data_IF_673031839742
#
_entry.id   IF_673031839742
#
_cell.length_a   1.000
_cell.length_b   1.000
_cell.length_c   1.000
_cell.angle_alpha   90.00
_cell.angle_beta   90.00
_cell.angle_gamma   90.00
#
_symmetry.space_group_name_H-M   'P 1'
#
loop_
_entity.id
_entity.type
_entity.pdbx_description
1 polymer ?
#
# COMPACT_ATOMS: atom_id res chain seq x y z
N UNK A 1 -41.82 30.79 -52.62
CA UNK A 1 -40.23 30.72 -52.37
C UNK A 1 -40.50 30.86 -50.72
N UNK A 2 -39.84 30.10 -50.29
CA UNK A 2 -39.71 30.10 -48.50
C UNK A 2 -38.74 30.50 -47.83
N UNK A 3 -38.73 30.91 -47.17
CA UNK A 3 -37.57 31.93 -46.16
C UNK A 3 -36.66 30.97 -44.83
N UNK A 4 -35.50 30.44 -45.33
CA UNK A 4 -35.32 29.71 -44.31
C UNK A 4 -34.56 30.95 -42.94
N UNK A 5 -35.51 30.70 -42.18
CA UNK A 5 -35.18 31.31 -40.81
C UNK A 5 -33.80 30.23 -40.09
N UNK A 6 -32.51 30.68 -40.64
CA UNK A 6 -31.24 29.79 -39.36
C UNK A 6 -31.39 31.05 -38.28
N UNK A 7 -32.27 29.85 -36.82
CA UNK A 7 -32.33 30.61 -36.02
C UNK A 7 -30.68 29.76 -35.64
N UNK A 8 -29.79 30.91 -35.38
CA UNK A 8 -28.87 30.31 -34.67
C UNK A 8 -29.07 29.94 -33.27
N UNK A 9 -28.33 29.12 -32.32
CA UNK A 9 -28.92 28.52 -30.78
C UNK A 9 -28.35 29.85 -29.90
N UNK A 10 -29.26 30.48 -29.02
CA UNK A 10 -28.57 30.98 -28.44
C UNK A 10 -27.39 31.24 -27.74
N UNK A 11 -26.12 32.16 -28.04
CA UNK A 11 -24.97 32.11 -26.91
C UNK A 11 -25.37 32.58 -25.86
N UNK A 12 -25.83 31.99 -24.84
CA UNK A 12 -26.05 32.11 -23.87
C UNK A 12 -24.70 33.26 -22.73
N UNK A 13 -25.02 34.14 -22.58
CA UNK A 13 -23.79 35.44 -22.44
C UNK A 13 -23.42 35.00 -20.94
N UNK A 14 -24.24 34.46 -19.99
CA UNK A 14 -24.14 34.11 -18.85
C UNK A 14 -22.73 32.74 -19.13
N UNK A 15 -22.99 31.94 -19.71
CA UNK A 15 -21.97 31.30 -19.99
C UNK A 15 -20.18 31.64 -20.26
N UNK A 16 -20.19 32.67 -21.30
CA UNK A 16 -19.23 33.34 -21.27
C UNK A 16 -18.57 34.22 -19.97
N UNK A 17 -19.72 34.74 -19.58
CA UNK A 17 -19.04 35.54 -18.30
C UNK A 17 -18.59 34.83 -17.18
N UNK A 18 -18.85 33.64 -17.04
CA UNK A 18 -18.54 32.90 -16.18
C UNK A 18 -17.35 31.28 -16.49
N UNK A 19 -16.98 31.54 -17.84
CA UNK A 19 -15.64 31.15 -18.71
C UNK A 19 -14.12 31.58 -17.38
N UNK A 20 -14.20 32.67 -16.93
CA UNK A 20 -13.22 32.52 -16.08
C UNK A 20 -13.09 32.15 -14.51
N UNK A 21 -14.01 32.04 -13.96
CA UNK A 21 -14.42 31.74 -13.05
C UNK A 21 -14.50 29.75 -12.88
N UNK A 22 -14.46 29.53 -13.87
CA UNK A 22 -14.86 27.90 -14.43
C UNK A 22 -13.06 27.89 -14.33
N UNK A 23 -12.74 28.38 -15.24
CA UNK A 23 -10.79 28.35 -15.82
C UNK A 23 -10.30 28.38 -14.16
N UNK A 24 -10.41 29.13 -13.35
CA UNK A 24 -10.31 29.20 -11.99
C UNK A 24 -10.79 27.98 -11.17
N UNK A 25 -11.72 27.51 -11.14
CA UNK A 25 -11.80 26.45 -10.90
C UNK A 25 -11.28 25.34 -11.36
N UNK A 26 -11.21 24.83 -12.68
CA UNK A 26 -10.11 24.23 -12.69
C UNK A 26 -9.06 24.04 -12.59
N UNK A 27 -8.38 24.71 -12.48
CA UNK A 27 -6.76 25.07 -11.80
C UNK A 27 -7.16 24.72 -10.31
N UNK A 28 -7.99 25.43 -9.47
CA UNK A 28 -7.83 24.54 -8.54
C UNK A 28 -8.14 22.89 -8.01
N UNK A 29 -8.85 22.62 -8.88
CA UNK A 29 -9.18 21.27 -9.27
C UNK A 29 -7.41 20.57 -9.63
N UNK A 30 -7.04 20.51 -10.37
CA UNK A 30 -5.52 20.60 -10.88
C UNK A 30 -4.80 20.49 -9.57
N UNK A 31 -4.37 21.76 -8.74
CA UNK A 31 -3.84 22.07 -7.84
C UNK A 31 -4.51 21.36 -6.77
N UNK A 32 -5.83 20.91 -6.52
CA UNK A 32 -5.68 20.15 -5.47
C UNK A 32 -6.02 18.15 -5.73
N UNK A 33 -5.46 17.66 -7.32
CA UNK A 33 -5.46 16.58 -7.59
C UNK A 33 -4.02 15.82 -7.26
N UNK A 34 -3.23 16.69 -7.50
CA UNK A 34 -1.68 17.09 -7.19
C UNK A 34 -1.16 16.21 -5.84
N UNK A 35 -1.89 16.98 -4.94
CA UNK A 35 -1.49 16.49 -3.17
C UNK A 35 -2.26 15.01 -2.86
N UNK A 36 -3.46 14.80 -3.67
CA UNK A 36 -4.07 13.63 -3.47
C UNK A 36 -3.28 12.23 -4.65
N UNK A 37 -2.97 11.97 -5.25
CA UNK A 37 -2.21 11.87 -6.25
C UNK A 37 -0.69 11.40 -5.84
N UNK A 38 -0.02 11.86 -5.16
CA UNK A 38 1.50 12.29 -4.20
C UNK A 38 0.62 10.95 -2.93
N UNK A 39 0.16 11.71 -2.55
CA UNK A 39 -0.19 10.65 -1.22
C UNK A 39 -0.88 8.91 -1.46
N UNK A 40 -1.79 9.04 -2.68
CA UNK A 40 -2.01 7.49 -3.01
C UNK A 40 -0.89 7.12 -3.33
N UNK A 41 -0.01 7.46 -4.08
CA UNK A 41 1.45 6.83 -4.67
C UNK A 41 2.64 6.87 -3.47
N UNK A 42 2.58 7.51 -1.93
CA UNK A 42 3.21 6.93 -1.06
C UNK A 42 2.21 5.82 -0.29
N UNK A 43 1.23 5.87 -0.18
CA UNK A 43 -0.12 4.67 0.57
C UNK A 43 0.70 3.50 -0.31
N UNK A 44 0.91 3.61 -1.65
CA UNK A 44 1.18 2.30 -2.19
C UNK A 44 2.32 1.67 -2.23
N UNK A 45 3.80 2.57 -2.19
CA UNK A 45 4.90 2.19 -1.96
C UNK A 45 4.99 1.84 -0.68
N UNK A 46 4.69 2.44 0.69
CA UNK A 46 4.33 1.70 1.95
C UNK A 46 3.34 0.30 1.68
N UNK A 47 2.32 0.05 1.22
CA UNK A 47 1.26 -0.75 1.19
C UNK A 47 2.67 -2.12 0.50
N UNK A 48 3.39 -2.11 -0.99
CA UNK A 48 4.47 -2.87 -1.90
C UNK A 48 5.71 -2.99 -0.47
N UNK A 49 5.67 -2.49 0.08
CA UNK A 49 6.94 -2.82 1.09
C UNK A 49 6.53 -3.42 2.47
N UNK A 50 5.50 -3.37 2.55
CA UNK A 50 4.94 -4.40 3.60
C UNK A 50 4.32 -5.31 2.95
N UNK A 51 4.35 -5.91 1.70
CA UNK A 51 3.69 -6.81 0.98
C UNK A 51 4.73 -7.94 1.34
N UNK A 52 5.76 -7.26 0.64
CA UNK A 52 7.50 -7.73 0.30
C UNK A 52 7.67 -8.72 2.05
N UNK A 53 7.88 -7.81 2.64
CA UNK A 53 8.14 -8.12 4.16
C UNK A 53 7.23 -9.22 4.35
N UNK A 54 5.93 -9.42 4.37
CA UNK A 54 4.78 -10.31 4.57
C UNK A 54 5.44 -11.98 3.74
N UNK A 55 5.76 -11.44 2.32
CA UNK A 55 6.00 -12.58 1.34
C UNK A 55 7.25 -13.58 2.14
N UNK A 56 8.20 -12.50 2.99
CA UNK A 56 9.49 -12.93 3.05
C UNK A 56 9.12 -13.83 4.73
N UNK A 57 8.42 -13.14 5.22
CA UNK A 57 7.87 -14.05 6.62
C UNK A 57 6.80 -14.87 6.31
N UNK A 58 5.80 -15.30 5.29
CA UNK A 58 5.51 -16.66 4.97
C UNK A 58 6.66 -17.71 4.84
N UNK A 59 7.23 -17.00 3.46
CA UNK A 59 8.82 -17.95 3.34
C UNK A 59 9.14 -18.86 4.18
N UNK A 60 9.92 -18.11 5.58
CA UNK A 60 10.35 -18.28 6.53
C UNK A 60 9.38 -19.11 7.47
N UNK A 61 7.99 -18.74 7.51
CA UNK A 61 6.77 -19.61 8.12
C UNK A 61 7.34 -21.33 7.50
N UNK A 62 6.93 -21.00 6.15
CA UNK A 62 7.20 -22.69 5.31
C UNK A 62 8.06 -23.14 5.05
N UNK A 63 8.95 -22.72 5.57
CA UNK A 63 11.03 -23.48 5.64
C UNK A 63 10.60 -23.96 7.31
N UNK A 64 10.63 -23.53 8.16
CA UNK A 64 10.26 -23.78 9.75
C UNK A 64 9.41 -24.78 9.46
N UNK A 65 7.95 -25.01 9.21
CA UNK A 65 7.31 -26.27 9.19
C UNK A 65 8.21 -27.19 8.28
N UNK A 66 8.55 -26.89 7.12
CA UNK A 66 9.19 -28.00 6.55
C UNK A 66 10.69 -28.43 7.59
N UNK A 67 11.24 -27.63 8.32
CA UNK A 67 12.34 -28.18 9.05
C UNK A 67 11.90 -28.72 10.46
N UNK A 68 10.25 -28.86 10.76
CA UNK A 68 9.58 -29.23 12.03
C UNK A 68 9.14 -30.73 11.62
N UNK A 69 8.41 -30.97 9.96
CA UNK A 69 8.45 -32.37 9.54
C UNK A 69 9.50 -33.13 9.67
N UNK A 70 10.86 -32.78 8.89
CA UNK A 70 12.18 -33.16 9.05
C UNK A 70 12.68 -33.73 10.16
N UNK A 71 12.33 -32.67 11.72
CA UNK A 71 12.77 -33.13 12.72
C UNK A 71 11.70 -34.30 13.52
N UNK A 72 10.62 -34.05 13.15
CA UNK A 72 9.45 -35.61 13.45
C UNK A 72 10.20 -36.88 12.58
N UNK A 73 10.28 -36.92 11.79
CA UNK A 73 10.52 -38.01 10.75
C UNK A 73 11.59 -38.77 10.76
N UNK A 74 13.49 -37.46 11.74
CA UNK A 74 14.57 -37.91 12.03
C UNK A 74 14.65 -38.50 13.39
N UNK A 75 13.70 -37.52 14.35
CA UNK A 75 13.68 -38.01 15.54
C UNK A 75 12.26 -38.19 16.66
N UNK A 76 10.95 -38.77 15.47
CA UNK A 76 10.28 -39.34 16.08
C UNK A 76 9.72 -40.19 17.14
N UNK A 77 11.18 -41.29 17.46
CA UNK A 77 11.49 -42.27 18.52
C UNK A 77 11.96 -41.45 19.68
N UNK A 78 12.39 -40.56 19.89
CA UNK A 78 12.93 -39.31 20.82
C UNK A 78 12.44 -38.16 21.31
N UNK A 79 11.35 -37.77 22.45
CA UNK A 79 10.81 -36.99 22.73
C UNK A 79 11.62 -35.77 22.98
N UNK A 80 12.77 -35.93 23.39
CA UNK A 80 13.87 -34.80 24.34
C UNK A 80 14.19 -34.52 22.62
N UNK A 81 14.36 -34.80 21.51
CA UNK A 81 15.18 -34.24 20.60
C UNK A 81 14.23 -33.55 19.77
N UNK A 82 12.83 -34.13 20.03
CA UNK A 82 11.86 -33.46 19.27
C UNK A 82 11.78 -31.91 19.99
N UNK A 83 11.27 -32.29 21.46
CA UNK A 83 11.16 -30.78 22.10
C UNK A 83 12.10 -29.50 21.52
N UNK A 84 13.37 -30.22 22.04
CA UNK A 84 14.55 -29.26 21.54
C UNK A 84 14.71 -28.58 19.75
N UNK A 85 14.58 -29.57 18.69
CA UNK A 85 13.98 -29.10 17.78
C UNK A 85 13.09 -27.90 17.93
N UNK A 86 11.66 -28.31 18.05
CA UNK A 86 10.67 -27.48 18.31
C UNK A 86 10.75 -25.98 19.61
N UNK A 87 11.87 -26.24 20.34
CA UNK A 87 12.03 -25.14 20.69
C UNK A 87 12.63 -24.17 19.93
N UNK A 88 14.04 -24.47 19.13
CA UNK A 88 14.70 -23.94 18.35
C UNK A 88 14.03 -23.20 17.12
N UNK A 89 13.03 -24.55 16.47
CA UNK A 89 11.99 -23.50 15.25
C UNK A 89 11.06 -22.53 15.62
N UNK A 90 10.70 -22.58 16.97
CA UNK A 90 10.13 -21.60 17.63
C UNK A 90 10.43 -20.48 18.17
N UNK A 91 11.50 -20.34 18.41
CA UNK A 91 12.64 -19.24 18.60
C UNK A 91 12.53 -18.57 17.27
N UNK A 92 13.14 -19.32 16.57
CA UNK A 92 13.06 -18.90 14.98
C UNK A 92 12.31 -17.70 14.44
N UNK A 93 11.26 -18.70 14.50
CA UNK A 93 9.79 -17.76 14.48
C UNK A 93 9.71 -16.36 14.83
N UNK A 94 9.52 -16.82 16.37
CA UNK A 94 9.33 -15.92 17.41
C UNK A 94 9.94 -14.82 16.82
N UNK A 95 11.84 -14.91 16.54
CA UNK A 95 12.46 -13.73 16.29
C UNK A 95 12.20 -12.98 14.91
N UNK A 96 12.04 -13.50 13.97
CA UNK A 96 11.18 -13.33 12.59
C UNK A 96 10.01 -12.75 12.80
N UNK A 97 8.77 -12.87 13.65
CA UNK A 97 7.70 -12.41 13.60
C UNK A 97 7.87 -10.94 14.68
N UNK A 98 8.91 -11.12 15.61
CA UNK A 98 9.35 -9.49 16.38
C UNK A 98 9.93 -8.32 15.54
N UNK A 99 10.75 -9.28 14.91
CA UNK A 99 11.61 -8.16 13.69
C UNK A 99 10.42 -7.85 12.71
N UNK A 100 9.41 -8.23 12.60
CA UNK A 100 8.35 -8.18 11.71
C UNK A 100 7.10 -6.82 12.25
N UNK A 101 7.19 -7.26 13.62
CA UNK A 101 6.24 -5.65 14.40
C UNK A 101 7.24 -4.66 14.18
N UNK A 102 8.63 -4.85 14.70
CA UNK A 102 9.17 -3.53 14.39
C UNK A 102 9.33 -2.64 13.33
N UNK A 103 9.41 -3.44 12.06
CA UNK A 103 8.90 -2.54 10.94
C UNK A 103 7.48 -2.02 10.77
N UNK A 104 6.63 -3.16 10.99
CA UNK A 104 5.07 -2.54 10.81
C UNK A 104 4.75 -1.40 11.84
N UNK A 105 5.77 -1.26 13.11
CA UNK A 105 5.17 -0.11 14.20
C UNK A 105 6.05 1.12 13.65
N UNK A 106 7.06 0.86 12.62
CA UNK A 106 8.01 2.17 12.31
C UNK A 106 7.15 2.46 10.89
N UNK A 107 6.00 1.97 10.16
CA UNK A 107 5.81 2.50 8.88
C UNK A 107 4.72 3.71 9.04
N UNK A 108 3.81 4.10 10.09
CA UNK A 108 3.27 5.01 10.11
C UNK A 108 4.19 6.50 10.31
N UNK A 109 5.34 6.25 11.00
CA UNK A 109 6.47 7.47 10.96
C UNK A 109 7.00 7.91 9.37
N UNK A 110 7.40 6.55 9.10
CA UNK A 110 7.97 6.52 7.68
C UNK A 110 7.16 6.97 6.84
N UNK A 111 5.88 6.80 6.49
CA UNK A 111 5.16 7.29 5.86
C UNK A 111 4.52 8.72 6.28
N UNK A 112 4.23 9.58 7.33
CA UNK A 112 4.16 10.64 7.61
C UNK A 112 5.15 11.30 6.96
N UNK A 113 6.77 10.73 7.34
CA UNK A 113 8.19 11.24 7.19
C UNK A 113 8.29 11.74 5.24
N UNK A 114 7.44 10.73 4.08
CA UNK A 114 7.54 11.24 2.97
C UNK A 114 6.49 11.61 2.68
N UNK A 115 5.44 11.97 2.98
CA UNK A 115 4.21 12.86 3.27
C UNK A 115 4.70 14.27 3.18
N UNK A 116 5.61 14.52 4.42
CA UNK A 116 6.15 16.13 4.81
C UNK A 116 7.58 16.17 4.28
N UNK A 117 8.10 15.14 3.68
CA UNK A 117 9.74 16.18 2.62
C UNK A 117 9.13 16.21 1.03
N UNK A 118 7.54 15.86 0.50
CA UNK A 118 7.29 15.99 -0.46
C UNK A 118 6.14 17.08 -0.94
N UNK A 119 5.76 17.93 0.59
CA UNK A 119 5.27 18.91 0.66
C UNK A 119 5.85 20.28 0.40
#
# INVERSE_FOLDING_TARGET
>A
MPSTNTTSPPTNPALFASQPLVEWWAQQWIQGITPMTRLQLAWMESMSDMMQQEARFIAALSAAGQQLGQCYETHGHDPEKIQECYEEIAREVAEHHMQRIKQVASLPQEFRRRIWEEL
#
